data_IF_371710941088
#
_entry.id   IF_371710941088
#
_cell.length_a   1.000
_cell.length_b   1.000
_cell.length_c   1.000
_cell.angle_alpha   90.00
_cell.angle_beta   90.00
_cell.angle_gamma   90.00
#
_symmetry.space_group_name_H-M   'P 1'
#
loop_
_entity.id
_entity.type
_entity.pdbx_description
1 polymer ?
#
# COMPACT_ATOMS: atom_id res chain seq x y z
N UNK A 1 17.92 7.79 14.57
CA UNK A 1 16.10 7.70 15.11
C UNK A 1 15.19 7.05 14.10
N UNK A 2 14.54 6.05 14.55
CA UNK A 2 13.46 5.33 13.82
C UNK A 2 12.63 6.19 12.50
N UNK A 3 12.97 5.72 11.27
CA UNK A 3 11.96 7.05 10.13
C UNK A 3 10.36 6.87 10.77
N UNK A 4 9.92 5.63 11.28
CA UNK A 4 8.48 5.35 11.53
C UNK A 4 8.09 6.24 12.70
N UNK A 5 8.55 6.60 13.86
CA UNK A 5 9.00 7.51 14.93
C UNK A 5 8.56 9.03 14.40
N UNK A 6 9.73 8.84 13.62
CA UNK A 6 9.79 10.63 12.86
C UNK A 6 8.13 10.74 12.29
N UNK A 7 7.65 10.03 11.30
CA UNK A 7 6.40 10.62 10.39
C UNK A 7 5.25 10.73 11.41
N UNK A 8 5.38 9.43 12.70
CA UNK A 8 4.46 9.60 13.72
C UNK A 8 4.82 10.91 14.73
N UNK A 9 5.35 11.78 15.06
CA UNK A 9 5.47 12.89 14.70
C UNK A 9 5.47 14.22 14.41
N UNK A 10 5.52 14.00 13.20
CA UNK A 10 4.78 14.77 11.86
C UNK A 10 3.34 15.31 12.16
N UNK A 11 3.66 16.92 12.18
CA UNK A 11 1.97 17.55 12.33
C UNK A 11 0.89 17.07 11.32
N UNK A 12 1.41 17.06 10.21
CA UNK A 12 0.77 16.91 8.80
C UNK A 12 0.28 15.01 8.89
N UNK A 13 0.30 14.13 10.23
CA UNK A 13 0.35 12.72 9.47
C UNK A 13 -0.32 12.32 10.45
N UNK A 14 -1.46 11.40 10.51
CA UNK A 14 -2.54 10.93 11.77
C UNK A 14 -1.99 9.76 11.46
N UNK A 15 -1.94 9.88 12.76
CA UNK A 15 -1.48 7.76 13.12
C UNK A 15 -2.94 7.04 13.11
N UNK A 16 -4.68 7.75 13.76
CA UNK A 16 -5.74 7.19 13.18
C UNK A 16 -5.81 6.68 11.97
N UNK A 17 -6.48 5.69 12.14
CA UNK A 17 -7.01 5.08 10.62
C UNK A 17 -8.26 6.16 10.62
N UNK A 18 -8.05 6.30 9.32
CA UNK A 18 -9.21 7.26 8.66
C UNK A 18 -9.63 6.52 7.44
N UNK A 19 -10.50 6.07 7.07
CA UNK A 19 -11.08 5.51 5.48
C UNK A 19 -11.55 6.17 5.03
N UNK A 20 -10.77 7.05 4.12
CA UNK A 20 -11.57 7.86 3.38
C UNK A 20 -10.67 8.05 1.86
N UNK A 21 -10.72 7.98 1.01
CA UNK A 21 -10.02 7.79 -0.52
C UNK A 21 -9.63 9.32 -0.85
N UNK A 22 -10.39 10.45 -0.47
CA UNK A 22 -10.47 11.99 -1.32
C UNK A 22 -9.31 12.42 -0.83
N UNK A 23 -8.71 12.05 0.21
CA UNK A 23 -7.37 12.57 0.63
C UNK A 23 -6.02 12.04 0.17
N UNK A 24 -5.92 11.02 -0.26
CA UNK A 24 -5.25 10.53 -1.02
C UNK A 24 -5.48 10.58 -2.74
N UNK A 25 -6.12 10.63 -2.93
CA UNK A 25 -6.61 10.63 -4.74
C UNK A 25 -6.45 12.43 -5.03
N UNK A 26 -6.73 13.28 -3.78
CA UNK A 26 -6.32 14.59 -4.33
C UNK A 26 -4.53 14.70 -3.95
N UNK A 27 -4.08 13.58 -3.33
CA UNK A 27 -2.51 13.65 -3.20
C UNK A 27 -2.36 13.15 -4.48
N UNK A 28 -2.21 12.45 -5.07
CA UNK A 28 -2.38 11.35 -6.11
C UNK A 28 -2.22 12.54 -7.15
N UNK A 29 -3.46 13.33 -7.65
CA UNK A 29 -3.32 14.33 -8.84
C UNK A 29 -2.08 15.35 -8.54
N UNK A 30 -2.01 15.85 -7.33
CA UNK A 30 -1.20 17.14 -7.20
C UNK A 30 0.62 16.44 -7.69
N UNK A 31 0.64 14.81 -7.38
CA UNK A 31 1.96 14.43 -7.88
C UNK A 31 2.07 13.75 -9.18
N UNK A 32 0.96 14.12 -10.14
CA UNK A 32 1.20 13.96 -11.45
C UNK A 32 0.66 12.18 -11.75
N UNK A 33 -0.11 11.74 -10.94
CA UNK A 33 -0.82 10.54 -11.00
C UNK A 33 0.38 9.18 -11.01
N UNK A 34 1.15 9.15 -10.33
CA UNK A 34 1.81 7.93 -10.21
C UNK A 34 1.40 6.38 -10.52
N UNK A 35 -0.07 6.73 -9.89
CA UNK A 35 -0.26 5.37 -9.73
C UNK A 35 -1.10 5.05 -10.96
N UNK A 36 -1.13 6.13 -12.32
CA UNK A 36 -1.14 5.52 -13.50
C UNK A 36 -0.10 5.21 -14.41
N UNK A 37 1.01 4.83 -13.78
CA UNK A 37 1.84 5.03 -14.67
C UNK A 37 2.45 3.20 -13.68
N UNK A 38 1.71 2.42 -13.19
CA UNK A 38 1.95 1.44 -13.26
C UNK A 38 1.47 0.30 -13.92
N UNK A 39 2.09 -0.73 -14.24
CA UNK A 39 1.79 -1.89 -15.29
C UNK A 39 2.13 -3.10 -14.35
N UNK A 40 0.70 -4.18 -15.25
CA UNK A 40 0.79 -5.69 -14.24
C UNK A 40 0.51 -5.30 -12.70
N UNK A 41 -0.53 -4.40 -12.40
CA UNK A 41 -0.88 -4.54 -10.83
C UNK A 41 -1.73 -5.86 -10.77
N UNK A 42 -0.88 -6.62 -9.26
CA UNK A 42 -1.38 -7.26 -8.39
C UNK A 42 -2.15 -6.91 -6.92
N UNK A 43 -3.27 -6.96 -6.65
CA UNK A 43 -3.63 -6.56 -5.80
C UNK A 43 -4.03 -8.20 -4.69
N UNK A 44 -3.09 -7.75 -3.27
CA UNK A 44 -3.08 -9.42 -2.14
C UNK A 44 -4.27 -8.28 -1.23
N UNK A 45 -5.25 -9.27 -1.04
CA UNK A 45 -7.03 -8.92 -0.12
C UNK A 45 -7.19 -9.86 0.46
N UNK A 46 -7.52 -9.92 1.86
CA UNK A 46 -7.59 -10.96 2.79
C UNK A 46 -7.66 -10.59 4.10
N UNK A 47 -7.76 -11.60 5.03
CA UNK A 47 -7.35 -11.22 6.57
C UNK A 47 -5.85 -11.75 6.34
N UNK A 48 -5.15 -12.94 7.22
CA UNK A 48 -4.11 -13.48 7.07
C UNK A 48 -3.52 -13.92 5.63
N UNK A 49 -2.30 -14.13 5.89
CA UNK A 49 -1.50 -15.02 4.52
C UNK A 49 -0.91 -14.13 3.52
N UNK A 50 -1.55 -12.83 3.58
CA UNK A 50 -1.15 -12.03 2.31
C UNK A 50 0.04 -11.46 1.89
N UNK A 51 1.24 -11.47 3.23
CA UNK A 51 2.35 -11.30 3.14
C UNK A 51 3.08 -12.34 2.04
N UNK A 52 2.30 -13.94 3.16
CA UNK A 52 3.12 -14.99 2.32
C UNK A 52 2.71 -14.97 1.55
N UNK A 53 1.24 -14.88 0.30
CA UNK A 53 1.23 -14.88 -0.38
C UNK A 53 2.25 -14.12 -1.46
N UNK A 54 1.54 -12.96 -1.57
CA UNK A 54 2.51 -11.81 -2.30
C UNK A 54 3.95 -12.08 -2.43
N UNK A 55 4.80 -12.62 -1.05
CA UNK A 55 6.06 -13.07 -0.97
C UNK A 55 6.48 -13.98 -2.55
N UNK A 56 5.43 -14.93 -2.28
CA UNK A 56 5.88 -16.40 -3.20
C UNK A 56 5.30 -15.82 -4.54
N UNK A 57 4.17 -15.31 -4.26
CA UNK A 57 4.52 -14.29 -6.13
C UNK A 57 5.17 -13.94 -6.59
N UNK A 58 6.15 -13.00 -5.96
CA UNK A 58 7.60 -12.22 -5.94
C UNK A 58 8.54 -13.13 -6.53
N UNK A 59 8.71 -14.52 -5.47
CA UNK A 59 9.56 -15.59 -5.72
C UNK A 59 9.49 -15.95 -7.55
N UNK A 60 8.25 -16.04 -8.05
CA UNK A 60 7.93 -17.16 -8.92
C UNK A 60 8.28 -15.82 -10.50
N UNK A 61 7.98 -14.63 -9.82
CA UNK A 61 8.06 -13.46 -10.97
C UNK A 61 9.79 -13.64 -11.19
N UNK A 62 10.48 -13.17 -10.17
CA UNK A 62 11.68 -12.94 -10.29
C UNK A 62 12.78 -14.45 -10.92
N UNK A 63 12.21 -15.59 -10.44
CA UNK A 63 12.53 -16.85 -10.27
C UNK A 63 12.26 -16.65 -12.64
N UNK A 64 11.19 -16.18 -12.83
CA UNK A 64 10.63 -16.16 -14.18
C UNK A 64 11.78 -14.77 -15.03
N UNK A 65 13.05 -14.06 -14.34
CA UNK A 65 13.84 -13.51 -14.45
C UNK A 65 12.97 -11.87 -14.94
N UNK A 66 12.17 -12.29 -14.72
CA UNK A 66 10.88 -10.54 -14.54
C UNK A 66 11.05 -10.07 -13.27
N UNK A 67 11.23 -8.46 -13.54
CA UNK A 67 11.21 -7.74 -12.22
C UNK A 67 9.89 -7.30 -11.79
N UNK A 68 9.68 -7.30 -9.95
CA UNK A 68 8.30 -6.78 -9.29
C UNK A 68 8.81 -5.67 -8.60
N UNK A 69 8.26 -4.81 -8.22
CA UNK A 69 8.00 -4.06 -7.10
C UNK A 69 6.83 -4.50 -5.97
N UNK A 70 7.16 -4.51 -4.70
CA UNK A 70 6.29 -4.71 -4.20
C UNK A 70 6.08 -3.88 -2.54
N UNK A 71 4.47 -3.49 -2.30
CA UNK A 71 4.23 -3.39 -1.07
C UNK A 71 3.40 -4.21 -0.09
N UNK A 72 4.17 -3.96 0.96
CA UNK A 72 3.94 -4.96 1.96
C UNK A 72 3.23 -3.89 3.08
N UNK A 73 2.85 -4.76 4.38
CA UNK A 73 2.24 -3.87 5.98
C UNK A 73 1.97 -5.32 6.89
N UNK A 74 2.39 -5.25 7.74
CA UNK A 74 3.22 -4.04 8.40
C UNK A 74 4.52 -4.40 8.19
N UNK A 75 6.10 -3.63 8.22
CA UNK A 75 6.86 -3.98 9.00
C UNK A 75 7.73 -4.39 9.91
N UNK A 76 8.26 -5.19 10.37
CA UNK A 76 8.87 -6.26 11.35
C UNK A 76 10.04 -5.44 12.05
N UNK A 77 10.90 -4.52 11.53
CA UNK A 77 12.10 -4.48 12.14
C UNK A 77 12.16 -2.68 11.51
N UNK A 78 12.27 -3.01 10.34
CA UNK A 78 12.68 -1.81 9.48
C UNK A 78 11.30 -1.12 8.13
N UNK A 79 11.05 0.06 8.15
CA UNK A 79 10.33 0.64 7.14
C UNK A 79 10.40 0.12 6.16
N UNK A 80 11.85 -0.19 5.75
CA UNK A 80 12.37 -0.54 4.45
C UNK A 80 11.81 -1.50 3.83
N UNK A 81 11.11 -2.20 4.50
CA UNK A 81 11.18 -4.40 4.29
C UNK A 81 9.33 -3.96 3.79
N UNK A 82 8.48 -2.68 3.68
CA UNK A 82 7.95 -2.43 3.28
C UNK A 82 7.48 -2.25 2.08
N UNK A 83 8.92 -2.05 0.82
CA UNK A 83 9.10 -1.25 -0.24
C UNK A 83 10.50 -2.20 -1.05
N UNK A 84 10.08 -3.59 -1.54
CA UNK A 84 10.83 -3.57 -2.66
C UNK A 84 10.84 -3.13 -4.11
N UNK A 85 11.90 -2.46 -4.71
CA UNK A 85 11.62 -2.36 -5.89
C UNK A 85 12.79 -2.75 -7.13
N UNK A 86 12.25 -4.17 -7.16
CA UNK A 86 12.39 -4.68 -8.42
C UNK A 86 13.81 -5.45 -8.20
N UNK A 87 14.91 -4.81 -7.28
CA UNK A 87 16.23 -5.23 -7.00
C UNK A 87 16.46 -5.04 -5.86
N UNK A 88 16.53 -4.21 -4.82
CA UNK A 88 16.44 -3.80 -3.80
C UNK A 88 15.21 -3.35 -3.22
N UNK A 89 15.40 -3.21 -1.65
CA UNK A 89 14.61 -2.44 -0.48
C UNK A 89 15.12 -0.67 -1.16
N UNK A 90 13.72 0.14 -0.61
CA UNK A 90 14.40 1.63 -0.77
C UNK A 90 14.92 2.04 0.26
N UNK A 91 16.17 3.18 0.09
CA UNK A 91 16.85 2.79 1.46
C UNK A 91 16.24 4.41 1.91
N UNK A 92 16.52 4.40 3.51
CA UNK A 92 16.09 5.55 4.16
C UNK A 92 16.18 6.94 3.54
N UNK A 93 17.24 7.07 2.41
CA UNK A 93 16.89 8.47 1.59
C UNK A 93 16.02 8.67 0.93
N UNK A 94 15.79 7.71 0.40
CA UNK A 94 15.01 7.65 -0.94
C UNK A 94 13.46 8.14 -0.69
N UNK A 95 12.93 7.26 0.60
CA UNK A 95 12.07 7.37 1.16
C UNK A 95 11.55 8.60 1.94
N UNK A 96 12.58 9.19 2.47
CA UNK A 96 12.99 10.69 3.40
C UNK A 96 12.56 11.61 1.95
N UNK A 97 12.78 11.53 0.74
CA UNK A 97 12.83 12.47 -0.31
C UNK A 97 11.57 12.59 -1.04
N UNK A 98 10.90 11.06 -0.82
CA UNK A 98 9.21 11.09 -1.37
C UNK A 98 8.48 11.95 -0.38
N UNK A 99 9.02 11.52 1.19
CA UNK A 99 8.09 12.06 2.24
C UNK A 99 8.15 13.70 1.71
N UNK A 100 9.28 13.99 1.61
CA UNK A 100 9.35 15.59 1.26
C UNK A 100 8.59 16.09 0.53
N UNK A 101 8.49 15.62 -0.66
CA UNK A 101 7.11 16.10 -1.98
C UNK A 101 5.76 15.88 -1.57
N UNK A 102 5.54 14.65 -0.25
CA UNK A 102 4.24 14.31 -0.03
C UNK A 102 4.01 15.64 0.80
N UNK A 103 5.00 16.07 2.27
CA UNK A 103 4.72 17.10 2.69
C UNK A 103 4.85 18.94 2.09
N UNK A 104 5.12 19.07 1.10
CA UNK A 104 5.02 20.04 0.15
C UNK A 104 3.74 20.37 -0.16
N UNK A 105 2.63 18.95 -0.02
CA UNK A 105 1.82 19.07 -0.29
C UNK A 105 0.16 20.02 0.32
N UNK A 106 1.00 19.83 1.67
CA UNK A 106 -0.39 20.16 2.23
C UNK A 106 -1.65 19.60 2.63
N UNK A 107 -1.53 18.41 2.34
CA UNK A 107 -2.50 17.64 2.78
C UNK A 107 -2.58 16.50 4.02
N UNK A 108 -3.61 17.06 4.84
CA UNK A 108 -3.22 16.41 6.11
C UNK A 108 -3.48 14.72 6.00
N UNK A 109 -2.74 13.97 5.85
CA UNK A 109 -3.19 12.19 5.34
C UNK A 109 -2.10 11.39 6.50
N UNK A 110 -3.18 10.13 6.61
CA UNK A 110 -2.59 9.27 7.71
C UNK A 110 -1.12 8.96 7.30
N UNK A 111 -0.49 7.95 8.33
CA UNK A 111 0.64 7.62 7.73
C UNK A 111 0.88 6.59 6.84
N UNK A 112 -0.32 5.71 7.02
CA UNK A 112 -0.37 4.29 5.73
C UNK A 112 -0.95 5.31 4.41
N UNK A 113 -1.07 6.44 4.39
CA UNK A 113 -1.23 6.99 3.08
C UNK A 113 -0.05 7.30 2.61
N UNK A 114 0.47 8.30 3.56
CA UNK A 114 2.10 8.60 3.27
C UNK A 114 2.55 7.45 2.32
N UNK A 115 2.35 6.30 3.07
CA UNK A 115 3.64 5.20 2.88
C UNK A 115 3.00 4.73 1.57
N UNK A 116 2.06 4.45 1.17
CA UNK A 116 1.63 3.80 0.26
C UNK A 116 1.56 5.35 -0.80
N UNK A 117 1.50 6.54 -0.86
CA UNK A 117 2.51 7.16 -1.74
C UNK A 117 3.92 7.60 -1.84
N UNK A 118 4.64 6.79 -0.95
CA UNK A 118 6.63 6.20 -0.90
C UNK A 118 6.34 5.52 -1.60
N UNK A 119 5.60 4.35 -1.48
CA UNK A 119 5.91 3.27 -2.80
C UNK A 119 5.03 3.53 -4.08
N UNK A 120 4.05 4.01 -4.35
CA UNK A 120 3.72 4.66 -5.79
C UNK A 120 4.80 5.72 -6.44
N UNK A 121 5.11 6.41 -5.77
CA UNK A 121 6.27 7.35 -6.41
C UNK A 121 7.30 6.37 -6.92
N UNK A 122 7.94 5.51 -6.27
CA UNK A 122 8.99 5.14 -6.31
C UNK A 122 8.59 3.96 -7.37
N UNK A 123 7.62 3.10 -7.22
CA UNK A 123 7.06 2.15 -8.09
C UNK A 123 7.42 2.46 -9.87
N UNK A 124 6.55 3.64 -9.72
CA UNK A 124 6.36 4.47 -10.78
C UNK A 124 8.03 5.00 -11.62
N UNK A 125 8.39 4.61 -10.95
CA UNK A 125 9.91 5.40 -11.53
C UNK A 125 10.70 4.05 -11.53
N UNK A 126 10.82 3.17 -10.99
CA UNK A 126 11.52 1.62 -11.35
C UNK A 126 11.15 0.91 -12.27
N UNK A 127 10.16 1.56 -13.15
CA UNK A 127 9.21 0.80 -14.06
C UNK A 127 9.73 -1.12 -14.46
N UNK A 128 9.12 -1.46 -13.27
CA UNK A 128 9.29 -3.27 -13.05
C UNK A 128 8.36 -3.42 -13.89
N UNK A 129 8.41 -5.14 -14.25
CA UNK A 129 7.51 -5.92 -15.54
C UNK A 129 6.55 -6.24 -14.37
N UNK A 130 6.39 -5.97 -12.99
CA UNK A 130 4.92 -6.51 -12.39
C UNK A 130 4.94 -5.54 -11.47
N UNK A 131 4.08 -5.27 -10.50
CA UNK A 131 3.30 -4.41 -9.38
C UNK A 131 2.88 -5.00 -8.36
N UNK A 132 2.88 -5.65 -7.10
CA UNK A 132 2.36 -6.49 -5.85
C UNK A 132 1.78 -5.99 -4.75
N UNK A 133 1.06 -5.39 -4.47
CA UNK A 133 0.45 -4.57 -3.43
C UNK A 133 -0.71 -5.34 -2.46
N UNK A 134 0.00 -5.04 -1.15
CA UNK A 134 -0.66 -5.94 -0.10
C UNK A 134 -1.99 -4.42 0.49
N UNK A 135 -3.51 -5.46 0.35
CA UNK A 135 -4.32 -4.71 1.21
C UNK A 135 -4.15 -4.61 2.58
N UNK A 136 -4.08 -2.87 3.49
CA UNK A 136 -3.69 -2.57 4.11
C UNK A 136 -4.56 -3.44 5.65
N UNK A 137 -5.96 -2.47 6.25
CA UNK A 137 -6.84 -3.00 6.50
C UNK A 137 -8.29 -2.67 5.80
N UNK A 138 -9.07 -3.80 5.63
CA UNK A 138 -10.50 -3.86 4.89
C UNK A 138 -9.72 -3.27 3.38
N UNK A 139 -10.75 -3.20 2.52
CA UNK A 139 -10.19 -3.22 1.12
C UNK A 139 -10.89 -1.82 0.59
N UNK A 140 -12.08 -1.82 0.37
CA UNK A 140 -13.26 -0.87 0.20
C UNK A 140 -13.00 0.69 -0.09
N UNK A 141 -12.23 0.91 1.00
CA UNK A 141 -11.79 2.54 1.76
C UNK A 141 -10.28 2.47 1.66
N UNK A 142 -9.06 1.07 1.38
CA UNK A 142 -8.24 1.15 1.74
C UNK A 142 -7.02 2.06 0.95
N UNK A 143 -6.07 2.61 1.73
CA UNK A 143 -5.30 3.46 0.38
C UNK A 143 -4.55 3.07 -0.56
N UNK A 144 -4.82 1.73 -0.64
CA UNK A 144 -4.06 0.89 -1.77
C UNK A 144 -4.93 0.44 -2.79
N UNK A 145 -6.01 0.58 -2.55
CA UNK A 145 -7.72 0.91 -3.43
C UNK A 145 -7.54 1.68 -4.44
N UNK A 146 -6.46 1.98 -4.92
CA UNK A 146 -6.61 3.79 -5.78
C UNK A 146 -6.03 3.12 -7.42
N UNK A 147 -5.47 1.88 -7.51
CA UNK A 147 -4.89 1.41 -8.88
C UNK A 147 -6.74 0.76 -9.56
N UNK A 148 -7.11 1.86 -10.43
CA UNK A 148 -8.34 1.43 -11.43
C UNK A 148 -8.88 -0.08 -12.00
N UNK A 149 -7.49 -0.05 -12.96
CA UNK A 149 -7.53 -1.30 -13.25
C UNK A 149 -6.52 -2.28 -13.16
N UNK A 150 -6.35 -3.08 -11.70
CA UNK A 150 -5.22 -4.08 -11.46
C UNK A 150 -5.43 -5.51 -12.64
N UNK A 151 -4.28 -6.08 -13.00
CA UNK A 151 -4.52 -7.33 -14.12
C UNK A 151 -5.23 -8.30 -13.23
N UNK A 152 -5.10 -8.07 -11.74
CA UNK A 152 -5.12 -9.67 -10.49
C UNK A 152 -5.76 -9.34 -9.61
N UNK A 153 -6.67 -9.26 -9.13
CA UNK A 153 -7.03 -9.44 -7.78
C UNK A 153 -6.59 -10.77 -6.61
N UNK A 154 -6.15 -10.91 -5.81
CA UNK A 154 -5.93 -12.09 -5.24
C UNK A 154 -6.59 -12.04 -3.59
N UNK A 155 -7.72 -12.99 -3.66
CA UNK A 155 -8.14 -12.88 -2.09
C UNK A 155 -7.60 -14.37 -1.59
N UNK A 156 -6.74 -14.29 -0.73
CA UNK A 156 -6.62 -15.39 0.18
C UNK A 156 -6.96 -15.73 1.14
N UNK A 157 -7.49 -15.48 2.12
CA UNK A 157 -9.33 -15.57 3.22
C UNK A 157 -9.31 -14.68 4.07
N UNK A 158 -10.45 -14.55 4.08
CA UNK A 158 -11.63 -13.70 5.15
C UNK A 158 -12.05 -14.26 6.10
N UNK A 159 -11.54 -13.96 7.74
CA UNK A 159 -11.81 -13.85 8.59
C UNK A 159 -12.51 -12.29 9.54
N UNK A 160 -12.77 -13.01 10.92
CA UNK A 160 -13.46 -11.67 11.31
C UNK A 160 -12.11 -10.91 12.08
N UNK A 161 -11.32 -10.13 11.47
CA UNK A 161 -10.46 -9.01 11.62
C UNK A 161 -11.18 -7.73 11.23
N UNK A 162 -10.40 -6.79 12.25
CA UNK A 162 -11.12 -5.47 12.16
C UNK A 162 -12.13 -5.34 12.32
N UNK A 163 -13.24 -5.82 12.97
CA UNK A 163 -14.26 -5.06 13.64
C UNK A 163 -14.85 -4.08 14.23
N UNK A 164 -13.69 -3.66 15.05
CA UNK A 164 -13.65 -1.86 15.43
C UNK A 164 -13.54 -0.88 14.57
N UNK A 165 -13.52 -1.57 13.08
CA UNK A 165 -14.11 -0.64 12.01
C UNK A 165 -15.51 -0.48 11.15
N UNK A 166 -16.39 -1.68 11.71
CA UNK A 166 -17.37 -1.97 11.27
C UNK A 166 -18.74 -1.63 12.10
N UNK A 167 -19.84 -1.34 11.44
CA UNK A 167 -21.15 -0.93 11.95
C UNK A 167 -21.53 -2.35 12.56
N UNK A 168 -21.53 -3.30 11.91
CA UNK A 168 -22.20 -4.56 12.32
C UNK A 168 -21.36 -5.53 13.06
N UNK A 169 -20.36 -5.43 12.98
CA UNK A 169 -19.49 -6.41 13.52
C UNK A 169 -19.30 -8.05 12.75
N UNK A 170 -20.29 -8.11 11.97
CA UNK A 170 -20.19 -9.55 11.56
C UNK A 170 -19.33 -9.69 10.43
N UNK A 171 -19.10 -11.36 9.94
CA UNK A 171 -18.46 -11.28 9.11
C UNK A 171 -18.62 -11.37 7.57
N UNK A 172 -19.89 -11.35 7.42
CA UNK A 172 -20.84 -10.60 6.13
C UNK A 172 -20.25 -8.86 6.41
N UNK A 173 -20.26 -8.33 6.95
CA UNK A 173 -20.00 -6.99 6.82
C UNK A 173 -18.45 -6.83 6.24
N UNK A 174 -17.60 -7.79 7.05
CA UNK A 174 -16.25 -7.89 6.70
C UNK A 174 -15.86 -8.44 5.42
N UNK A 175 -16.48 -9.62 4.90
CA UNK A 175 -17.04 -9.80 2.80
C UNK A 175 -17.02 -8.70 2.26
N UNK A 176 -17.97 -8.03 2.82
CA UNK A 176 -18.66 -7.06 1.76
C UNK A 176 -17.33 -5.73 1.75
N UNK A 177 -16.88 -5.83 2.56
CA UNK A 177 -15.89 -4.41 2.76
C UNK A 177 -14.58 -4.85 2.34
N UNK A 178 -14.35 -6.20 1.66
CA UNK A 178 -13.10 -6.54 1.24
C UNK A 178 -13.42 -7.12 -0.04
N UNK A 179 -14.59 -7.49 -0.65
CA UNK A 179 -14.37 -8.02 -1.72
C UNK A 179 -15.86 -8.11 -2.30
N UNK A 180 -17.22 -6.91 -2.36
CA UNK A 180 -17.93 -6.40 -2.48
C UNK A 180 -17.98 -5.17 -3.48
N UNK A 181 -16.88 -4.80 -4.05
CA UNK A 181 -16.27 -3.88 -5.01
C UNK A 181 -15.33 -4.45 -5.92
N UNK A 182 -14.77 -5.81 -6.14
CA UNK A 182 -14.33 -6.00 -7.06
C UNK A 182 -15.01 -6.21 -8.49
#
# INVERSE_FOLDING_TARGET
>A
INLYNQLAKHKLFNKTVNFNLKRIKLALVKLGHPEKKLFNVIQVIGSDGKFSVLRNLRYFIEGNKQTVSTHVSPSLVDIKERFWMGKKYLSHKEIRISIKAIEKLKIPLTIYEVLTLVFLINASKTNTDFVIQEAGCLWRLDSNNVIDFPIKQVIVNINKQHLNFLKRKTLNEVILQKVGFL
#
